data_IF_839196194150
#
_entry.id   IF_839196194150
#
_cell.length_a   1.000
_cell.length_b   1.000
_cell.length_c   1.000
_cell.angle_alpha   90.00
_cell.angle_beta   90.00
_cell.angle_gamma   90.00
#
_symmetry.space_group_name_H-M   'P 1'
#
loop_
_entity.id
_entity.type
_entity.pdbx_description
1 polymer ?
#
# COMPACT_ATOMS: atom_id res chain seq x y z
N UNK A 1 -62.10 2.98 -42.04
CA UNK A 1 -62.01 2.24 -40.83
C UNK A 1 -62.15 1.44 -40.27
N UNK A 2 -60.64 0.79 -39.79
CA UNK A 2 -60.34 -0.53 -40.26
C UNK A 2 -60.09 -0.73 -38.58
N UNK A 3 -60.78 -0.99 -37.73
CA UNK A 3 -59.62 -1.32 -36.28
C UNK A 3 -59.01 -3.06 -36.16
N UNK A 4 -57.52 -3.12 -36.34
CA UNK A 4 -57.02 -4.16 -35.53
C UNK A 4 -57.00 -4.54 -34.09
N UNK A 5 -57.69 -5.27 -33.50
CA UNK A 5 -58.16 -5.39 -32.23
C UNK A 5 -56.30 -6.26 -32.00
N UNK A 6 -55.56 -6.05 -31.26
CA UNK A 6 -54.67 -6.76 -30.35
C UNK A 6 -55.05 -7.33 -28.87
N UNK A 7 -55.28 -8.57 -29.36
CA UNK A 7 -55.11 -9.10 -28.13
C UNK A 7 -53.96 -9.67 -27.70
N UNK A 8 -53.22 -9.08 -26.83
CA UNK A 8 -52.21 -9.42 -25.56
C UNK A 8 -52.18 -10.41 -24.47
N UNK A 9 -51.62 -12.13 -24.86
CA UNK A 9 -51.42 -12.92 -23.88
C UNK A 9 -50.77 -12.90 -22.89
N UNK A 10 -51.49 -12.43 -21.43
CA UNK A 10 -50.26 -12.88 -20.76
C UNK A 10 -50.12 -13.84 -19.86
N UNK A 11 -48.73 -14.25 -20.31
CA UNK A 11 -47.88 -15.50 -19.16
C UNK A 11 -47.71 -15.37 -18.45
N UNK A 12 -49.00 -15.82 -17.22
CA UNK A 12 -48.62 -16.06 -16.16
C UNK A 12 -47.17 -16.77 -15.51
N UNK A 13 -46.07 -16.39 -15.24
CA UNK A 13 -45.39 -17.27 -14.36
C UNK A 13 -45.28 -17.24 -13.10
N UNK A 14 -45.37 -18.01 -12.51
CA UNK A 14 -45.90 -18.96 -10.94
C UNK A 14 -44.46 -18.57 -10.56
N UNK A 15 -44.28 -17.91 -9.66
CA UNK A 15 -43.31 -17.75 -8.19
C UNK A 15 -43.54 -19.03 -7.48
N UNK A 16 -42.71 -20.31 -7.37
CA UNK A 16 -42.29 -20.80 -6.40
C UNK A 16 -41.49 -20.27 -5.52
N UNK A 17 -42.32 -19.94 -3.83
CA UNK A 17 -41.67 -19.76 -2.94
C UNK A 17 -41.19 -21.12 -1.97
N UNK A 18 -39.59 -21.58 -2.45
CA UNK A 18 -39.14 -22.67 -2.06
C UNK A 18 -38.61 -22.25 -0.46
N UNK A 19 -38.88 -22.75 0.65
CA UNK A 19 -38.49 -22.52 2.03
C UNK A 19 -37.72 -23.37 2.13
N UNK A 20 -36.09 -22.90 2.06
CA UNK A 20 -35.07 -23.93 2.74
C UNK A 20 -35.13 -23.76 4.05
N UNK A 21 -35.62 -25.07 5.12
CA UNK A 21 -35.24 -24.45 6.10
C UNK A 21 -33.27 -25.17 6.38
N UNK A 22 -32.81 -24.06 7.22
CA UNK A 22 -30.95 -25.02 7.43
C UNK A 22 -31.13 -25.28 8.55
N UNK A 23 -31.60 -26.47 8.63
CA UNK A 23 -30.96 -27.51 9.76
C UNK A 23 -29.52 -28.04 10.33
N UNK A 24 -28.68 -27.08 10.59
CA UNK A 24 -27.55 -28.17 11.28
C UNK A 24 -27.15 -29.06 11.31
N UNK A 25 -26.18 -29.91 11.28
CA UNK A 25 -25.51 -31.14 11.76
C UNK A 25 -24.05 -31.28 11.06
N UNK A 26 -23.28 -31.27 12.53
CA UNK A 26 -22.34 -31.57 12.74
C UNK A 26 -21.72 -32.90 12.10
N UNK A 27 -20.68 -33.30 11.95
CA UNK A 27 -19.76 -34.27 11.82
C UNK A 27 -19.72 -35.50 10.76
N UNK A 28 -18.26 -35.23 10.30
CA UNK A 28 -17.54 -36.10 9.47
C UNK A 28 -16.65 -35.29 9.01
N UNK A 29 -15.41 -35.45 9.81
CA UNK A 29 -13.49 -35.84 8.68
C UNK A 29 -13.73 -36.62 7.90
N UNK A 30 -13.19 -35.59 6.51
CA UNK A 30 -12.67 -36.42 5.92
C UNK A 30 -10.90 -36.41 5.90
N UNK A 31 -10.47 -37.73 5.87
CA UNK A 31 -9.07 -37.66 5.29
C UNK A 31 -8.72 -37.16 3.78
N UNK A 32 -7.78 -36.55 3.53
CA UNK A 32 -7.17 -35.98 2.79
C UNK A 32 -6.64 -37.26 2.58
N UNK A 33 -6.53 -37.82 1.17
CA UNK A 33 -5.62 -38.77 0.52
C UNK A 33 -4.89 -37.64 -0.60
N UNK A 34 -3.78 -37.40 -0.28
CA UNK A 34 -2.70 -36.62 -1.06
C UNK A 34 -2.85 -37.72 -2.23
N UNK A 35 -3.67 -36.90 -3.25
CA UNK A 35 -3.24 -37.62 -5.21
C UNK A 35 -1.67 -37.03 -5.27
N UNK A 36 -0.62 -37.22 -5.55
CA UNK A 36 0.59 -36.78 -5.80
C UNK A 36 0.14 -36.53 -7.38
N UNK A 37 0.40 -35.50 -8.01
CA UNK A 37 0.17 -35.15 -9.20
C UNK A 37 1.49 -35.30 -9.63
N UNK A 38 2.12 -36.02 -10.09
CA UNK A 38 3.51 -35.83 -11.14
C UNK A 38 3.28 -34.76 -12.29
N UNK A 39 3.67 -33.80 -12.11
CA UNK A 39 3.88 -33.05 -13.00
C UNK A 39 5.11 -33.47 -13.66
N UNK A 40 5.25 -33.26 -15.30
CA UNK A 40 6.18 -33.81 -15.79
C UNK A 40 7.35 -32.60 -16.40
N UNK A 41 8.39 -32.81 -16.04
CA UNK A 41 10.06 -32.23 -16.00
C UNK A 41 9.88 -31.38 -17.54
N UNK A 42 9.88 -30.19 -17.65
CA UNK A 42 10.08 -29.19 -18.39
C UNK A 42 11.28 -29.02 -18.20
N UNK A 43 12.36 -29.19 -19.46
CA UNK A 43 13.94 -28.32 -19.60
C UNK A 43 14.16 -27.10 -19.32
N UNK A 44 15.41 -27.42 -18.67
CA UNK A 44 15.77 -25.89 -18.27
C UNK A 44 16.64 -25.05 -19.37
N UNK A 45 15.68 -23.89 -19.80
CA UNK A 45 16.16 -23.02 -20.74
C UNK A 45 17.33 -21.84 -19.65
N UNK A 46 18.49 -21.99 -20.08
CA UNK A 46 19.48 -21.16 -20.08
C UNK A 46 19.50 -20.39 -20.67
N UNK A 47 18.89 -18.59 -19.65
CA UNK A 47 18.91 -17.61 -20.63
C UNK A 47 20.03 -17.00 -19.31
N UNK A 48 21.44 -16.44 -19.95
CA UNK A 48 22.15 -15.74 -19.40
C UNK A 48 22.32 -13.98 -19.48
N UNK A 49 22.86 -13.40 -19.12
CA UNK A 49 23.54 -11.95 -19.56
C UNK A 49 22.41 -10.81 -18.85
N UNK A 50 22.64 -10.77 -17.48
CA UNK A 50 22.89 -9.08 -17.26
C UNK A 50 22.93 -8.08 -18.40
N UNK A 51 22.19 -7.27 -18.09
CA UNK A 51 22.45 -5.87 -18.32
C UNK A 51 21.49 -4.60 -17.53
N UNK A 52 21.83 -4.17 -16.62
CA UNK A 52 21.14 -2.74 -16.97
C UNK A 52 20.08 -2.75 -15.97
N UNK A 53 20.44 -2.55 -14.45
CA UNK A 53 19.42 -1.59 -13.54
C UNK A 53 20.74 -0.28 -13.49
N UNK A 54 19.87 0.78 -14.11
CA UNK A 54 20.42 2.35 -14.05
C UNK A 54 19.17 2.75 -12.43
N UNK A 55 20.10 2.04 -11.74
CA UNK A 55 20.01 2.99 -10.30
C UNK A 55 20.06 4.73 -10.54
N UNK A 56 19.03 5.40 -10.24
CA UNK A 56 18.94 6.56 -9.86
C UNK A 56 19.45 7.33 -8.88
N UNK A 57 20.94 7.80 -9.03
CA UNK A 57 21.28 8.47 -7.92
C UNK A 57 20.60 9.76 -7.49
N UNK A 58 19.82 10.03 -6.94
CA UNK A 58 19.13 11.08 -5.95
C UNK A 58 20.41 11.43 -5.14
N UNK A 59 21.56 12.24 -4.96
CA UNK A 59 21.52 12.96 -4.60
C UNK A 59 21.01 13.94 -3.69
N UNK A 60 20.68 13.48 -2.41
CA UNK A 60 20.38 14.14 -1.35
C UNK A 60 21.26 14.97 -0.94
N UNK A 61 21.25 16.03 -0.74
CA UNK A 61 22.08 17.12 -0.37
C UNK A 61 21.40 17.19 1.11
N UNK A 62 22.94 16.97 2.18
CA UNK A 62 23.14 16.89 3.73
C UNK A 62 22.99 18.46 4.16
N UNK A 63 22.03 19.36 4.26
CA UNK A 63 21.98 20.50 4.94
C UNK A 63 21.47 20.05 6.78
N UNK A 64 23.00 20.24 6.86
CA UNK A 64 23.10 19.98 8.23
C UNK A 64 23.24 21.45 8.74
N UNK A 65 21.14 21.53 9.03
CA UNK A 65 20.99 22.81 9.86
C UNK A 65 21.36 22.78 11.49
N UNK A 66 22.28 23.56 11.94
CA UNK A 66 22.92 24.24 13.21
C UNK A 66 21.76 23.87 14.07
N UNK A 67 21.59 23.28 15.04
CA UNK A 67 21.09 24.03 16.33
C UNK A 67 21.97 23.32 17.71
N UNK A 68 22.85 24.03 18.07
CA UNK A 68 23.40 24.91 18.81
C UNK A 68 22.92 24.93 20.33
N UNK A 69 22.54 23.71 20.93
CA UNK A 69 21.76 23.53 21.80
C UNK A 69 23.01 23.13 23.13
N UNK A 70 22.98 24.48 23.91
CA UNK A 70 24.27 24.16 25.08
C UNK A 70 23.50 22.65 26.27
N UNK A 71 24.56 21.94 25.80
CA UNK A 71 23.94 20.66 27.04
C UNK A 71 25.43 21.09 27.58
N UNK A 72 25.45 21.38 28.85
CA UNK A 72 26.40 21.54 30.47
C UNK A 72 27.39 20.13 30.33
N UNK A 73 28.59 20.42 30.17
CA UNK A 73 29.30 18.96 30.37
C UNK A 73 29.21 18.82 32.33
N UNK A 74 29.35 17.86 32.28
CA UNK A 74 29.45 17.21 34.23
C UNK A 74 30.81 17.12 34.24
N UNK A 75 31.23 17.73 35.26
CA UNK A 75 32.35 17.89 35.57
C UNK A 75 33.11 16.19 36.03
N UNK A 76 34.60 16.29 35.37
CA UNK A 76 35.52 15.58 35.41
C UNK A 76 35.71 14.99 37.09
N UNK A 77 35.49 13.63 37.79
CA UNK A 77 36.22 13.31 38.57
C UNK A 77 37.62 13.01 38.83
N UNK A 78 38.89 14.07 38.72
CA UNK A 78 40.26 14.20 39.22
C UNK A 78 40.40 13.30 40.36
N UNK A 79 41.28 12.10 40.44
CA UNK A 79 41.79 11.93 41.12
C UNK A 79 42.73 12.27 41.41
N UNK A 80 43.05 13.49 42.10
CA UNK A 80 44.53 14.32 42.25
C UNK A 80 45.66 13.04 43.20
N UNK A 81 46.54 12.78 42.99
CA UNK A 81 47.68 12.31 43.74
C UNK A 81 48.22 13.67 44.73
N UNK A 82 48.37 13.73 45.55
CA UNK A 82 49.33 14.85 46.49
C UNK A 82 50.27 13.58 47.59
N UNK A 83 51.52 14.21 46.94
CA UNK A 83 52.92 13.69 47.31
C UNK A 83 53.15 14.50 48.52
N UNK A 84 53.45 13.97 49.83
CA UNK A 84 53.45 14.68 50.81
C UNK A 84 54.92 13.47 51.79
N UNK A 85 56.03 14.54 51.42
CA UNK A 85 57.46 13.70 52.12
C UNK A 85 57.30 13.87 53.75
N UNK A 86 57.33 12.59 54.39
CA UNK A 86 58.50 13.16 55.63
C UNK A 86 59.57 12.28 56.07
N UNK A 87 60.11 12.56 56.33
CA UNK A 87 62.00 12.39 56.71
C UNK A 87 61.57 11.78 57.89
N UNK A 88 62.45 10.78 58.49
CA UNK A 88 62.31 10.21 59.83
C UNK A 88 62.92 8.94 60.10
N UNK A 89 64.78 9.25 60.38
CA UNK A 89 65.25 8.31 60.40
C UNK A 89 64.66 7.25 62.12
N UNK A 90 65.58 6.03 61.22
CA UNK A 90 66.19 5.24 62.72
C UNK A 90 66.32 4.11 62.60
N UNK A 91 67.23 3.17 62.72
CA UNK A 91 67.57 1.73 63.53
C UNK A 91 67.48 0.68 62.44
N UNK A 92 68.42 -0.01 62.07
CA UNK A 92 69.56 -1.21 61.90
C UNK A 92 68.40 -1.77 62.60
N UNK A 93 67.73 -2.93 62.27
CA UNK A 93 68.19 -4.25 62.85
C UNK A 93 67.57 -5.48 61.65
N UNK A 94 69.00 -6.07 61.36
CA UNK A 94 68.86 -7.06 60.68
C UNK A 94 68.66 -8.50 61.89
N UNK A 95 67.53 -8.85 60.91
CA UNK A 95 67.03 -10.42 61.64
C UNK A 95 66.35 -11.26 60.15
N UNK A 96 67.17 -12.03 59.72
CA UNK A 96 67.11 -12.84 58.90
C UNK A 96 65.58 -13.58 58.59
N UNK A 97 64.92 -13.37 57.48
CA UNK A 97 63.56 -13.66 56.75
C UNK A 97 63.32 -15.46 56.92
N UNK A 98 62.66 -15.69 57.89
CA UNK A 98 61.85 -16.82 58.25
C UNK A 98 61.21 -17.24 56.75
N UNK A 99 61.75 -18.46 56.03
CA UNK A 99 61.24 -18.54 54.71
C UNK A 99 60.20 -18.79 54.61
N UNK A 100 59.13 -18.77 55.78
CA UNK A 100 57.36 -19.01 55.56
C UNK A 100 56.80 -17.63 55.44
N UNK A 101 57.25 -16.35 55.70
CA UNK A 101 56.72 -15.03 55.36
C UNK A 101 56.51 -14.83 53.40
N UNK A 102 58.05 -14.69 53.04
CA UNK A 102 58.11 -14.90 51.53
C UNK A 102 56.93 -15.72 51.08
N UNK A 103 56.63 -16.90 51.34
CA UNK A 103 55.74 -17.69 50.73
C UNK A 103 54.58 -17.34 50.77
N UNK A 104 53.79 -17.20 52.16
CA UNK A 104 52.55 -16.45 52.16
C UNK A 104 51.97 -15.36 51.36
N UNK A 105 53.06 -14.03 51.44
CA UNK A 105 53.15 -13.19 50.19
C UNK A 105 53.19 -13.77 48.58
N UNK A 106 53.88 -14.26 47.98
CA UNK A 106 53.75 -14.86 46.53
C UNK A 106 52.01 -15.43 46.32
N UNK A 107 51.73 -16.27 47.79
CA UNK A 107 50.43 -16.90 47.54
C UNK A 107 49.30 -15.99 47.20
N UNK A 108 49.35 -14.89 48.28
CA UNK A 108 48.74 -13.31 47.86
C UNK A 108 48.80 -12.95 46.65
N UNK A 109 49.62 -12.63 46.44
CA UNK A 109 50.08 -11.95 44.72
C UNK A 109 49.47 -13.04 43.88
N UNK A 110 49.83 -14.30 43.63
CA UNK A 110 48.88 -15.28 42.29
C UNK A 110 47.62 -15.55 43.08
N UNK A 111 47.01 -15.37 44.07
CA UNK A 111 45.42 -14.99 44.25
C UNK A 111 44.60 -13.74 43.68
N UNK A 112 45.73 -12.90 43.81
CA UNK A 112 45.16 -11.79 43.07
C UNK A 112 45.30 -11.24 41.45
N UNK A 113 46.47 -12.21 41.10
CA UNK A 113 46.52 -12.36 39.71
C UNK A 113 45.32 -13.36 39.18
N UNK A 114 45.26 -13.95 39.63
CA UNK A 114 43.85 -15.10 39.40
C UNK A 114 42.77 -14.54 39.27
N UNK A 115 42.30 -13.28 40.37
CA UNK A 115 41.27 -12.12 40.14
C UNK A 115 41.10 -11.45 39.07
N UNK A 116 42.31 -10.84 38.69
CA UNK A 116 42.25 -9.78 37.98
C UNK A 116 42.10 -10.81 36.37
N UNK A 117 42.89 -11.78 36.22
CA UNK A 117 42.48 -13.04 35.09
C UNK A 117 41.12 -12.84 34.76
N UNK A 118 40.24 -12.67 36.43
CA UNK A 118 38.52 -12.85 36.12
C UNK A 118 37.91 -12.32 35.64
N UNK A 119 38.41 -10.84 36.64
CA UNK A 119 37.61 -9.24 36.43
C UNK A 119 38.02 -9.22 34.35
N UNK A 120 38.84 -9.35 34.06
CA UNK A 120 39.78 -9.27 32.84
C UNK A 120 38.61 -10.05 31.71
N UNK A 121 38.42 -11.17 32.03
CA UNK A 121 37.65 -12.10 31.28
C UNK A 121 35.91 -11.61 30.95
N UNK A 122 35.41 -11.71 32.53
CA UNK A 122 34.08 -11.08 32.99
C UNK A 122 33.82 -9.60 31.91
N UNK A 123 34.62 -8.71 31.83
CA UNK A 123 35.14 -7.61 31.35
C UNK A 123 34.72 -7.67 29.73
N UNK A 124 36.03 -8.51 29.54
CA UNK A 124 35.54 -9.18 28.02
C UNK A 124 34.41 -9.12 27.33
N UNK A 125 33.92 -10.62 28.07
CA UNK A 125 32.68 -11.07 28.09
C UNK A 125 31.47 -10.18 28.35
N UNK A 126 31.29 -9.14 29.10
CA UNK A 126 30.43 -7.83 29.05
C UNK A 126 30.20 -6.91 27.83
N UNK A 127 31.27 -6.80 27.60
CA UNK A 127 31.93 -6.04 26.17
C UNK A 127 31.37 -6.74 24.78
N UNK A 128 31.50 -8.05 24.79
CA UNK A 128 30.95 -8.68 23.65
C UNK A 128 29.32 -8.70 23.90
N UNK A 129 28.70 -8.76 24.85
CA UNK A 129 27.41 -8.83 25.51
C UNK A 129 26.70 -7.32 24.80
N UNK A 130 27.18 -6.37 25.24
CA UNK A 130 27.31 -5.14 24.91
C UNK A 130 26.69 -4.68 23.19
N UNK A 131 28.19 -5.13 22.27
CA UNK A 131 28.16 -5.27 21.30
C UNK A 131 26.71 -6.00 20.59
N UNK A 132 27.22 -7.13 21.24
CA UNK A 132 25.67 -7.89 20.34
C UNK A 132 24.54 -7.08 20.87
N UNK A 133 23.94 -6.83 22.35
CA UNK A 133 22.77 -6.27 22.52
C UNK A 133 22.11 -4.88 20.99
N UNK A 134 23.35 -3.93 21.27
CA UNK A 134 23.46 -2.73 20.37
C UNK A 134 23.24 -3.07 19.22
N UNK A 135 24.01 -3.97 18.39
CA UNK A 135 23.64 -4.48 16.95
C UNK A 135 21.90 -4.76 17.23
N UNK A 136 21.77 -5.76 17.91
CA UNK A 136 20.07 -6.31 18.34
C UNK A 136 19.29 -5.00 17.65
N UNK A 137 19.55 -4.30 18.67
CA UNK A 137 18.93 -3.26 18.98
C UNK A 137 18.65 -2.16 17.84
N UNK A 138 19.86 -2.26 16.82
CA UNK A 138 19.66 -1.18 15.60
C UNK A 138 18.86 -1.75 14.57
N UNK A 139 19.04 -3.40 14.47
CA UNK A 139 18.35 -4.50 13.65
C UNK A 139 16.98 -4.03 14.01
N UNK A 140 16.46 -4.12 14.99
CA UNK A 140 15.18 -3.76 15.41
C UNK A 140 14.36 -2.86 15.07
N UNK A 141 14.94 -1.45 15.85
CA UNK A 141 14.98 -0.56 15.09
C UNK A 141 14.88 -0.20 13.69
N UNK A 142 15.61 -0.54 12.83
CA UNK A 142 15.87 -0.17 11.22
C UNK A 142 14.67 -1.36 11.08
N UNK A 143 14.38 -2.53 11.55
CA UNK A 143 12.92 -3.08 11.20
C UNK A 143 11.74 -2.51 11.56
N UNK A 144 11.85 -1.89 12.82
CA UNK A 144 10.67 -0.93 12.88
C UNK A 144 10.21 0.35 12.26
N UNK A 145 11.81 0.95 11.37
CA UNK A 145 11.29 2.30 10.72
C UNK A 145 10.96 1.71 9.35
N UNK A 146 11.28 0.54 8.71
CA UNK A 146 11.13 -0.13 7.85
C UNK A 146 9.24 -0.56 7.56
N UNK A 147 9.03 -1.10 8.64
CA UNK A 147 7.74 -1.71 8.72
C UNK A 147 6.73 -0.40 8.93
N UNK A 148 7.18 0.80 9.47
CA UNK A 148 6.59 1.91 9.32
C UNK A 148 6.40 2.49 8.02
N UNK A 149 7.25 2.69 7.40
CA UNK A 149 7.33 3.36 6.16
C UNK A 149 6.50 2.23 5.12
N UNK A 150 6.50 0.85 4.99
CA UNK A 150 5.58 0.21 4.43
C UNK A 150 4.15 0.80 4.67
N UNK A 151 3.70 0.62 5.86
CA UNK A 151 2.31 0.76 6.53
C UNK A 151 2.21 2.49 5.84
N UNK A 152 3.13 3.03 5.92
CA UNK A 152 2.70 4.67 5.33
C UNK A 152 2.23 4.80 4.03
N UNK A 153 3.01 3.61 3.23
CA UNK A 153 3.45 4.05 1.54
C UNK A 153 1.99 3.13 0.92
N UNK A 154 1.81 2.05 2.42
CA UNK A 154 0.21 1.37 2.06
C UNK A 154 -0.98 2.30 2.07
N UNK A 155 -0.95 2.93 3.24
CA UNK A 155 -2.36 4.21 3.52
C UNK A 155 -1.99 5.03 2.09
N UNK A 156 -0.81 5.50 1.84
CA UNK A 156 -1.31 6.68 0.42
C UNK A 156 -1.49 6.11 -0.36
N UNK A 157 -0.88 4.33 -1.02
CA UNK A 157 -1.63 3.79 -1.81
C UNK A 157 -3.43 3.64 -2.17
N UNK A 158 -3.61 3.52 -0.90
CA UNK A 158 -5.02 3.22 -0.76
C UNK A 158 -5.62 4.79 -1.04
N UNK A 159 -4.80 5.34 -0.63
CA UNK A 159 -5.66 7.12 -0.74
C UNK A 159 -5.71 7.16 -2.43
N UNK A 160 -4.74 7.24 -2.76
CA UNK A 160 -4.64 7.04 -4.42
C UNK A 160 -5.32 6.29 -5.27
N UNK A 161 -5.40 5.07 -5.08
CA UNK A 161 -6.81 4.12 -5.32
C UNK A 161 -8.63 4.60 -4.91
N UNK A 162 -8.67 5.03 -3.99
CA UNK A 162 -9.52 5.59 -3.86
C UNK A 162 -10.05 7.00 -4.50
N UNK A 163 -9.17 8.04 -4.52
CA UNK A 163 -9.38 8.96 -5.23
C UNK A 163 -9.42 8.64 -6.77
N UNK A 164 -9.06 7.51 -7.77
CA UNK A 164 -8.55 6.92 -8.70
C UNK A 164 -10.54 6.12 -9.16
N UNK A 165 -11.11 6.07 -8.20
CA UNK A 165 -12.12 5.20 -8.28
C UNK A 165 -13.05 6.28 -9.09
N UNK A 166 -13.89 5.86 -10.14
CA UNK A 166 -15.13 6.27 -10.82
C UNK A 166 -16.06 7.02 -9.44
N UNK A 167 -16.13 8.38 -10.09
CA UNK A 167 -17.33 8.77 -9.08
C UNK A 167 -18.78 8.34 -9.64
N UNK A 168 -19.55 8.10 -8.62
CA UNK A 168 -21.12 7.47 -8.86
C UNK A 168 -21.93 8.83 -8.71
N UNK A 169 -22.57 8.92 -9.44
CA UNK A 169 -23.48 9.79 -9.63
C UNK A 169 -24.71 9.92 -8.13
N UNK A 170 -25.44 10.89 -8.03
CA UNK A 170 -26.52 10.25 -6.88
C UNK A 170 -27.54 10.34 -7.37
N UNK A 171 -28.33 9.44 -7.17
CA UNK A 171 -29.84 8.98 -7.40
C UNK A 171 -30.85 10.15 -6.74
N UNK A 172 -31.88 10.36 -7.51
CA UNK A 172 -32.75 10.76 -6.88
C UNK A 172 -33.47 10.43 -5.70
N UNK A 173 -33.63 9.38 -5.13
CA UNK A 173 -33.54 8.63 -4.02
C UNK A 173 -32.95 8.49 -2.87
N UNK A 174 -31.47 8.21 -3.61
CA UNK A 174 -29.70 8.41 -2.60
C UNK A 174 -29.93 10.18 -1.92
N UNK A 175 -30.45 10.95 -2.58
CA UNK A 175 -30.28 12.53 -2.52
C UNK A 175 -31.49 12.59 -1.83
N UNK A 176 -32.41 11.67 -1.49
CA UNK A 176 -34.06 11.60 -0.83
C UNK A 176 -33.28 11.50 0.34
N UNK A 177 -32.99 10.31 1.12
CA UNK A 177 -32.35 10.04 1.71
C UNK A 177 -31.03 10.62 2.83
N UNK A 178 -30.66 11.38 1.85
CA UNK A 178 -29.43 12.15 2.62
C UNK A 178 -30.19 13.47 3.08
N UNK A 179 -31.32 14.15 2.51
CA UNK A 179 -31.80 15.47 3.34
C UNK A 179 -32.64 14.69 3.99
N UNK A 180 -33.04 13.76 4.14
CA UNK A 180 -34.56 13.49 5.13
C UNK A 180 -33.72 12.54 6.03
N UNK A 181 -32.68 11.36 6.41
CA UNK A 181 -32.12 11.04 6.93
C UNK A 181 -31.77 12.44 8.55
N UNK A 182 -32.73 12.28 9.55
CA UNK A 182 -32.47 12.32 10.32
C UNK A 182 -32.28 11.17 12.07
N UNK A 183 -31.38 10.98 12.60
CA UNK A 183 -30.50 10.42 13.60
C UNK A 183 -32.22 8.54 13.82
N UNK A 184 -33.03 9.06 13.83
CA UNK A 184 -34.46 8.79 14.34
C UNK A 184 -35.01 8.39 13.28
N UNK A 185 -34.71 8.05 11.77
CA UNK A 185 -35.92 7.58 10.89
C UNK A 185 -34.87 6.50 10.60
N UNK A 186 -36.36 5.47 10.10
CA UNK A 186 -35.93 3.90 9.95
C UNK A 186 -35.88 3.98 8.33
N UNK A 187 -34.70 3.52 7.58
CA UNK A 187 -34.51 3.19 6.52
C UNK A 187 -36.06 2.36 5.46
N UNK A 188 -36.97 1.76 6.27
CA UNK A 188 -37.95 1.12 5.31
C UNK A 188 -38.80 2.48 5.53
N UNK A 189 -39.17 3.36 6.43
CA UNK A 189 -40.31 4.14 6.27
C UNK A 189 -39.78 5.21 5.64
N UNK A 190 -38.42 5.54 5.15
CA UNK A 190 -37.79 6.42 4.21
C UNK A 190 -38.27 5.70 2.83
N UNK A 191 -38.40 4.97 2.73
CA UNK A 191 -38.88 4.12 1.41
C UNK A 191 -40.11 4.08 1.06
N UNK A 192 -40.70 3.84 1.97
CA UNK A 192 -42.21 3.99 1.72
C UNK A 192 -42.60 5.58 1.60
N UNK A 193 -41.97 6.61 2.39
CA UNK A 193 -42.22 7.80 2.03
C UNK A 193 -41.68 8.25 0.45
N UNK A 194 -40.66 7.72 0.39
CA UNK A 194 -40.24 8.37 -1.22
C UNK A 194 -40.88 7.31 -2.41
N UNK A 195 -41.83 6.11 -1.60
CA UNK A 195 -42.76 5.71 -2.97
C UNK A 195 -43.97 6.53 -2.89
N UNK A 196 -44.50 6.99 -1.70
CA UNK A 196 -45.46 7.72 -1.25
C UNK A 196 -45.73 9.09 -1.87
N UNK A 197 -44.75 9.67 -2.25
CA UNK A 197 -44.42 10.97 -2.64
C UNK A 197 -45.19 11.56 -3.84
N UNK A 198 -45.61 12.68 -4.00
CA UNK A 198 -46.32 13.47 -5.31
C UNK A 198 -45.18 13.16 -6.27
N UNK A 199 -45.75 12.86 -7.64
CA UNK A 199 -44.78 12.98 -8.96
C UNK A 199 -44.48 14.15 -9.14
N UNK A 200 -45.15 15.04 -8.86
CA UNK A 200 -43.96 16.62 -8.81
C UNK A 200 -42.71 16.93 -7.62
N UNK A 201 -42.82 16.08 -6.28
CA UNK A 201 -41.47 16.07 -5.74
C UNK A 201 -40.81 15.16 -5.92
N UNK A 202 -41.20 14.17 -6.68
CA UNK A 202 -40.46 13.65 -6.68
C UNK A 202 -39.62 13.75 -8.35
N UNK A 203 -39.95 14.55 -9.03
CA UNK A 203 -39.08 15.15 -10.26
C UNK A 203 -37.94 15.99 -9.95
N UNK A 204 -38.55 16.98 -8.21
CA UNK A 204 -37.67 17.74 -7.93
C UNK A 204 -36.66 16.96 -7.13
N UNK A 205 -36.68 16.27 -6.70
CA UNK A 205 -35.66 15.54 -6.65
C UNK A 205 -34.52 14.51 -7.67
N UNK A 206 -35.53 14.21 -8.91
CA UNK A 206 -34.51 14.19 -9.58
C UNK A 206 -33.43 15.01 -10.48
N UNK A 207 -34.34 16.75 -10.97
CA UNK A 207 -34.01 18.11 -10.89
C UNK A 207 -32.53 18.26 -10.41
N UNK A 208 -32.57 17.82 -8.85
CA UNK A 208 -31.50 18.43 -8.20
C UNK A 208 -31.07 17.38 -8.11
N UNK A 209 -30.70 15.76 -8.30
CA UNK A 209 -30.07 14.72 -8.23
C UNK A 209 -28.96 15.19 -9.74
N UNK A 210 -29.69 15.74 -10.98
CA UNK A 210 -28.87 15.93 -12.18
C UNK A 210 -28.24 16.76 -11.68
N UNK A 211 -28.53 18.04 -11.26
CA UNK A 211 -27.88 19.66 -11.33
C UNK A 211 -26.59 19.00 -10.20
N UNK A 212 -27.11 18.21 -9.27
CA UNK A 212 -25.42 17.80 -8.64
C UNK A 212 -24.79 17.01 -9.26
N UNK A 213 -25.61 15.90 -10.25
CA UNK A 213 -24.22 14.92 -10.64
C UNK A 213 -23.80 15.82 -11.41
N UNK A 214 -24.22 16.93 -12.49
CA UNK A 214 -23.41 17.88 -13.64
C UNK A 214 -22.52 18.57 -12.83
N UNK A 215 -22.64 19.14 -12.25
CA UNK A 215 -21.41 19.70 -11.22
C UNK A 215 -20.42 18.71 -10.55
N UNK A 216 -20.54 17.71 -10.35
CA UNK A 216 -19.93 16.48 -9.87
C UNK A 216 -18.89 16.14 -10.88
N UNK A 217 -19.33 16.04 -12.44
CA UNK A 217 -19.28 15.69 -13.76
C UNK A 217 -17.95 16.57 -13.95
N UNK A 218 -18.14 18.05 -13.85
CA UNK A 218 -17.17 19.34 -14.22
C UNK A 218 -16.10 19.05 -13.09
N UNK A 219 -16.44 18.84 -11.26
CA UNK A 219 -15.48 19.13 -10.50
C UNK A 219 -14.23 17.40 -10.88
N UNK A 220 -14.64 16.63 -11.46
CA UNK A 220 -14.49 15.16 -11.35
C UNK A 220 -14.52 15.22 -13.03
N UNK A 221 -13.71 15.54 -13.82
CA UNK A 221 -13.49 14.70 -15.23
C UNK A 221 -13.27 13.38 -15.39
N UNK A 222 -13.92 12.78 -16.54
CA UNK A 222 -13.66 11.61 -16.88
C UNK A 222 -11.96 11.41 -17.04
N UNK A 223 -11.94 10.02 -17.19
CA UNK A 223 -10.20 9.28 -17.10
C UNK A 223 -9.89 9.70 -18.95
N UNK A 224 -8.96 10.12 -19.23
CA UNK A 224 -8.09 10.46 -20.63
C UNK A 224 -8.15 8.98 -21.31
N UNK A 225 -9.12 8.62 -22.53
CA UNK A 225 -9.43 7.85 -23.16
C UNK A 225 -7.71 7.10 -24.04
N UNK A 226 -7.57 5.92 -23.95
CA UNK A 226 -6.19 5.16 -24.36
C UNK A 226 -6.39 5.70 -25.91
N UNK A 227 -5.44 6.19 -26.76
CA UNK A 227 -5.43 5.93 -27.72
C UNK A 227 -5.63 4.53 -28.62
N UNK A 228 -6.38 4.86 -29.73
CA UNK A 228 -6.53 3.22 -30.19
C UNK A 228 -5.48 2.68 -31.15
N UNK A 229 -4.99 1.28 -30.52
CA UNK A 229 -4.39 0.48 -31.57
C UNK A 229 -4.36 0.80 -32.67
N UNK A 230 -3.31 0.47 -33.66
CA UNK A 230 -3.62 -0.07 -34.85
C UNK A 230 -5.22 -0.61 -35.34
N UNK A 231 -4.74 -1.81 -35.01
CA UNK A 231 -6.04 -2.87 -35.03
C UNK A 231 -6.80 -2.24 -34.62
N UNK A 232 -7.52 -1.80 -33.66
CA UNK A 232 -8.51 -0.80 -33.35
C UNK A 232 -9.03 0.24 -34.41
N UNK A 233 -7.96 0.79 -34.79
CA UNK A 233 -8.57 1.92 -35.89
C UNK A 233 -8.70 1.04 -36.82
N UNK A 234 -8.09 0.04 -37.31
CA UNK A 234 -8.43 -0.98 -38.40
C UNK A 234 -9.92 -0.98 -38.65
N UNK A 235 -10.30 -1.41 -37.32
CA UNK A 235 -12.02 -2.41 -37.29
C UNK A 235 -12.96 -0.51 -37.12
N UNK A 236 -12.17 0.36 -36.42
CA UNK A 236 -12.84 1.56 -36.54
C UNK A 236 -13.02 1.90 -38.19
N UNK A 237 -12.81 1.53 -38.81
CA UNK A 237 -12.71 1.73 -40.53
C UNK A 237 -13.20 0.78 -41.55
N UNK A 238 -13.07 -0.32 -40.99
CA UNK A 238 -13.51 -1.82 -42.12
C UNK A 238 -14.57 -2.24 -41.30
N UNK A 239 -15.72 -1.83 -40.34
CA UNK A 239 -16.60 -2.71 -39.76
C UNK A 239 -17.66 -2.89 -40.95
N UNK A 240 -18.31 -4.04 -40.96
CA UNK A 240 -19.42 -3.99 -42.03
C UNK A 240 -20.68 -3.74 -41.17
N UNK A 241 -21.51 -3.55 -42.03
CA UNK A 241 -22.78 -3.01 -41.65
C UNK A 241 -23.85 -4.14 -41.94
N UNK A 242 -24.72 -4.43 -41.46
CA UNK A 242 -25.47 -5.61 -41.50
C UNK A 242 -25.14 -6.85 -40.88
N UNK A 243 -24.13 -7.45 -40.74
CA UNK A 243 -23.31 -8.59 -39.79
C UNK A 243 -23.51 -8.54 -38.35
N UNK A 244 -23.77 -9.52 -37.88
CA UNK A 244 -23.16 -9.17 -35.92
C UNK A 244 -22.31 -9.31 -35.59
N UNK A 245 -22.01 -8.40 -34.98
CA UNK A 245 -20.71 -7.71 -34.13
C UNK A 245 -19.54 -8.63 -33.97
N UNK A 246 -20.25 -9.90 -33.37
CA UNK A 246 -19.50 -10.95 -33.51
C UNK A 246 -18.62 -11.77 -34.48
N UNK A 247 -19.38 -12.15 -35.70
CA UNK A 247 -18.92 -12.39 -37.09
C UNK A 247 -17.93 -11.03 -37.65
N UNK A 248 -18.67 -10.08 -37.54
CA UNK A 248 -17.58 -8.95 -37.74
C UNK A 248 -16.37 -9.00 -37.23
N UNK A 249 -16.18 -8.78 -36.03
CA UNK A 249 -14.77 -9.31 -35.37
C UNK A 249 -13.80 -10.44 -35.98
N UNK A 250 -14.47 -11.30 -35.88
CA UNK A 250 -13.91 -12.37 -36.42
C UNK A 250 -13.44 -12.74 -37.93
N UNK A 251 -14.29 -11.74 -38.35
CA UNK A 251 -13.47 -11.53 -40.18
C UNK A 251 -12.54 -10.87 -39.52
N UNK A 252 -12.87 -9.01 -39.15
CA UNK A 252 -11.58 -8.75 -39.24
C UNK A 252 -10.28 -8.52 -38.74
N UNK A 253 -10.47 -9.95 -38.27
CA UNK A 253 -9.16 -10.50 -36.85
C UNK A 253 -8.39 -11.27 -38.28
N UNK A 254 -8.92 -12.36 -38.99
CA UNK A 254 -8.27 -12.93 -39.79
C UNK A 254 -7.84 -11.82 -40.92
N UNK A 255 -8.64 -11.34 -41.53
CA UNK A 255 -8.48 -10.24 -42.40
C UNK A 255 -7.02 -9.19 -42.41
N UNK A 256 -7.45 -8.46 -41.05
CA UNK A 256 -5.79 -7.79 -40.33
C UNK A 256 -4.61 -8.87 -40.00
N UNK A 257 -4.94 -10.32 -40.10
CA UNK A 257 -3.47 -11.20 -40.00
C UNK A 257 -2.98 -11.27 -41.47
N UNK A 258 -4.12 -11.35 -42.07
CA UNK A 258 -3.30 -11.47 -44.07
C UNK A 258 -2.78 -10.31 -44.50
N UNK A 259 -3.40 -9.08 -43.73
CA UNK A 259 -2.74 -7.86 -44.06
C UNK A 259 -0.81 -8.21 -43.78
N UNK A 260 -0.30 -7.28 -44.90
CA UNK A 260 1.05 -7.17 -45.27
C UNK A 260 1.61 -6.20 -43.94
N UNK A 261 2.99 -6.22 -43.57
CA UNK A 261 3.58 -5.36 -42.80
C UNK A 261 3.44 -3.94 -43.27
N UNK A 262 3.36 -3.47 -44.45
CA UNK A 262 3.43 -2.26 -44.93
C UNK A 262 2.18 -1.73 -44.98
N UNK A 263 0.96 -2.58 -44.68
CA UNK A 263 -0.70 -2.03 -45.10
C UNK A 263 -0.86 -1.94 -43.22
N UNK A 264 -0.46 -2.37 -42.18
CA UNK A 264 -0.66 -2.02 -41.40
C UNK A 264 0.37 -1.04 -41.15
N UNK A 265 1.55 -0.91 -41.13
CA UNK A 265 2.27 0.89 -40.82
C UNK A 265 1.09 2.31 -41.00
N UNK A 266 0.03 1.72 -42.23
CA UNK A 266 -1.27 2.75 -42.14
C UNK A 266 -1.97 2.91 -41.37
N UNK A 267 -1.83 1.76 -40.26
CA UNK A 267 -2.69 2.16 -39.10
C UNK A 267 -2.24 1.99 -38.03
N UNK A 268 -0.96 2.10 -37.50
CA UNK A 268 0.33 2.61 -36.97
C UNK A 268 0.61 4.16 -36.77
N UNK A 269 -0.69 4.44 -36.50
CA UNK A 269 -0.54 6.37 -36.63
C UNK A 269 -0.45 6.64 -34.92
N UNK A 270 -0.65 5.33 -34.07
CA UNK A 270 0.19 5.73 -32.60
C UNK A 270 1.86 6.41 -32.72
N UNK A 271 1.75 7.32 -32.98
CA UNK A 271 3.24 8.05 -32.69
C UNK A 271 3.49 8.29 -31.21
N UNK A 272 4.68 7.85 -31.02
CA UNK A 272 5.36 8.50 -30.33
C UNK A 272 4.49 9.69 -29.21
N UNK A 273 4.32 10.41 -29.98
CA UNK A 273 4.33 11.88 -29.34
C UNK A 273 2.29 11.57 -28.80
N UNK A 274 2.08 11.51 -29.67
CA UNK A 274 0.29 10.38 -29.04
C UNK A 274 0.36 9.84 -27.70
N UNK A 275 1.34 9.01 -27.77
CA UNK A 275 1.35 8.59 -26.19
C UNK A 275 1.76 9.46 -25.09
N UNK A 276 2.84 10.04 -25.89
CA UNK A 276 4.04 10.91 -24.57
C UNK A 276 2.27 12.46 -24.29
N UNK A 277 1.47 12.79 -25.45
CA UNK A 277 0.18 13.35 -24.97
C UNK A 277 -0.73 12.77 -24.14
N UNK A 278 -1.18 11.73 -24.20
CA UNK A 278 -1.57 11.10 -23.31
C UNK A 278 -1.37 10.40 -21.80
N UNK A 279 -0.18 10.29 -21.75
CA UNK A 279 0.79 10.43 -20.39
C UNK A 279 0.97 11.51 -19.37
N UNK A 280 1.17 12.12 -20.19
CA UNK A 280 1.29 13.79 -20.04
C UNK A 280 -0.33 13.92 -19.24
N UNK A 281 -1.68 14.15 -20.33
CA UNK A 281 -2.83 14.03 -19.68
C UNK A 281 -3.58 13.50 -18.46
N UNK A 282 -3.07 12.20 -18.43
CA UNK A 282 -3.31 10.92 -17.87
C UNK A 282 -2.48 11.35 -16.46
N UNK A 283 -1.12 11.87 -16.20
CA UNK A 283 -0.82 12.23 -15.28
C UNK A 283 -1.29 13.35 -15.04
N UNK A 284 -1.57 14.66 -15.67
CA UNK A 284 -2.45 15.90 -15.20
C UNK A 284 -3.77 15.04 -14.47
N UNK A 285 -4.70 14.25 -15.03
CA UNK A 285 -5.78 13.86 -14.98
C UNK A 285 -5.68 13.17 -13.40
N UNK A 286 -4.39 12.24 -13.09
CA UNK A 286 -4.11 11.55 -11.65
C UNK A 286 -4.16 12.53 -10.65
N UNK A 287 -3.33 13.83 -11.05
CA UNK A 287 -3.02 14.66 -10.15
C UNK A 287 -3.99 16.02 -9.58
N UNK A 288 -4.89 15.77 -10.26
CA UNK A 288 -6.77 17.02 -10.35
C UNK A 288 -7.31 15.74 -9.47
N UNK A 289 -7.49 14.34 -9.84
CA UNK A 289 -7.82 13.35 -9.34
C UNK A 289 -7.66 13.58 -7.86
N UNK A 290 -6.68 13.38 -6.92
CA UNK A 290 -5.99 13.29 -6.06
C UNK A 290 -6.24 14.47 -5.11
N UNK A 291 -6.05 15.66 -5.97
CA UNK A 291 -6.13 17.43 -5.47
C UNK A 291 -7.46 17.34 -4.71
N UNK A 292 -9.00 17.05 -5.96
CA UNK A 292 -9.90 17.24 -5.44
C UNK A 292 -10.69 16.28 -4.65
N UNK A 293 -9.83 15.24 -4.17
CA UNK A 293 -10.19 14.12 -3.14
C UNK A 293 -9.89 14.77 -2.35
N UNK A 294 -8.78 15.45 -2.05
CA UNK A 294 -7.99 15.70 -0.79
C UNK A 294 -8.99 17.02 -0.21
N UNK A 295 -9.35 17.94 -1.32
CA UNK A 295 -10.15 19.11 -0.81
C UNK A 295 -11.71 18.22 -0.27
N UNK A 296 -12.00 17.68 -1.58
CA UNK A 296 -13.62 17.40 -0.54
C UNK A 296 -13.63 16.76 0.91
N UNK A 297 -12.61 15.75 1.02
CA UNK A 297 -12.43 15.28 2.21
C UNK A 297 -12.06 15.97 3.54
N UNK A 298 -11.73 17.59 3.24
CA UNK A 298 -11.64 18.60 3.97
C UNK A 298 -12.62 19.39 4.64
N UNK A 299 -14.21 19.43 3.38
CA UNK A 299 -14.93 20.21 3.60
C UNK A 299 -15.60 19.53 4.82
N UNK A 300 -15.90 20.00 5.53
CA UNK A 300 -17.04 19.57 6.38
C UNK A 300 -18.31 18.96 5.70
N UNK A 301 -19.04 17.75 5.99
CA UNK A 301 -20.06 17.43 5.50
C UNK A 301 -20.80 18.45 5.38
N UNK A 302 -21.13 19.05 4.33
CA UNK A 302 -22.19 19.97 3.88
C UNK A 302 -23.73 19.25 3.96
N UNK A 303 -24.49 19.77 4.42
CA UNK A 303 -26.27 19.23 4.61
C UNK A 303 -26.55 20.02 2.96
N UNK A 304 -26.47 18.65 2.17
CA UNK A 304 -27.32 18.94 0.79
C UNK A 304 -29.02 19.44 0.41
#
# INVERSE_FOLDING_TARGET
MLANSIKTRTTSIPRMLGVFRYVGAISGGRAFTSVATRFPHLPAVAMGDASQAKVNQMKFATGFGGVTGAIKPSPAVQLNATAAASEGASKKKTTKPKKSEKVKLREKLNREKKKLKKIEAALKERQKLLASRSKDRQKNQEKEKKEKEKKEAEKQKRLINKALQPVRGLSSWSLYIKKKTTADKDMKQLSEDFRNLSESERREYERLAEEYNAKLKERYPARPKIPPSGYALYVQQNFPAGVTAAEAMTSMANDWRQLSPEEKEKYNVVTEEIRDKFNEELKKWKDQRVANYLEDKKKPKVDI
#
